data_IF_764692978973
#
_entry.id   IF_764692978973
#
_cell.length_a   1.000
_cell.length_b   1.000
_cell.length_c   1.000
_cell.angle_alpha   90.00
_cell.angle_beta   90.00
_cell.angle_gamma   90.00
#
_symmetry.space_group_name_H-M   'P 1'
#
loop_
_entity.id
_entity.type
_entity.pdbx_description
1 polymer ?
#
# COMPACT_ATOMS: atom_id res chain seq x y z
N UNK A 1 -2.51 -18.89 -1.30
CA UNK A 1 -1.77 -18.87 -2.51
C UNK A 1 -0.19 -18.72 -2.76
N UNK A 2 0.51 -20.00 -2.70
CA UNK A 2 1.97 -20.26 -2.92
C UNK A 2 2.39 -18.92 -4.10
N UNK A 3 3.28 -18.01 -2.87
CA UNK A 3 3.98 -16.74 -3.37
C UNK A 3 5.33 -17.13 -4.61
N UNK A 4 5.59 -18.24 -4.53
CA UNK A 4 6.62 -18.55 -5.59
C UNK A 4 5.99 -18.90 -6.76
N UNK A 5 4.60 -18.98 -7.32
CA UNK A 5 4.06 -19.32 -8.37
C UNK A 5 3.34 -17.92 -8.92
N UNK A 6 3.79 -17.03 -8.06
CA UNK A 6 2.82 -15.71 -8.59
C UNK A 6 3.46 -14.96 -9.02
N UNK A 7 3.49 -14.19 -10.08
CA UNK A 7 4.08 -13.23 -11.02
C UNK A 7 4.61 -11.60 -10.50
N UNK A 8 3.66 -11.83 -9.26
CA UNK A 8 3.39 -10.24 -8.66
C UNK A 8 4.43 -10.68 -7.62
N UNK A 9 5.06 -11.85 -7.37
CA UNK A 9 6.12 -11.68 -6.40
C UNK A 9 7.30 -12.12 -7.10
N UNK A 10 8.26 -11.81 -6.90
CA UNK A 10 9.69 -12.25 -6.75
C UNK A 10 10.71 -12.18 -5.52
N UNK A 11 11.86 -13.28 -5.26
CA UNK A 11 12.40 -13.31 -4.31
C UNK A 11 13.47 -12.01 -4.57
N UNK A 12 13.89 -11.56 -3.36
CA UNK A 12 15.06 -10.84 -3.28
C UNK A 12 16.52 -10.86 -4.19
N UNK A 13 16.94 -12.36 -3.98
CA UNK A 13 17.75 -13.20 -4.84
C UNK A 13 17.61 -12.46 -6.31
N UNK A 14 16.15 -12.99 -6.86
CA UNK A 14 16.04 -12.62 -8.01
C UNK A 14 15.99 -11.08 -8.95
N UNK A 15 15.33 -10.94 -8.09
CA UNK A 15 14.77 -9.51 -8.12
C UNK A 15 16.13 -8.65 -8.27
N UNK A 16 17.00 -8.88 -7.28
CA UNK A 16 18.14 -8.23 -7.47
C UNK A 16 19.35 -8.51 -8.51
N UNK A 17 19.33 -9.75 -8.93
CA UNK A 17 19.86 -10.20 -10.09
C UNK A 17 19.51 -9.51 -11.40
N UNK A 18 17.56 -9.18 -11.42
CA UNK A 18 17.48 -8.62 -12.56
C UNK A 18 17.51 -7.04 -12.49
N UNK A 19 17.66 -6.12 -11.70
CA UNK A 19 18.25 -5.43 -11.52
C UNK A 19 19.36 -4.96 -12.05
N UNK A 20 20.68 -5.85 -11.52
CA UNK A 20 22.07 -5.27 -11.94
C UNK A 20 21.93 -6.26 -13.04
N UNK A 21 21.01 -6.55 -13.85
CA UNK A 21 21.51 -7.44 -15.33
C UNK A 21 22.36 -8.75 -15.51
N UNK A 22 22.37 -9.26 -13.86
CA UNK A 22 23.53 -10.37 -14.05
C UNK A 22 22.24 -11.63 -13.59
N UNK A 23 22.70 -13.20 -14.27
CA UNK A 23 22.21 -14.18 -14.18
C UNK A 23 22.01 -14.83 -13.13
N UNK A 24 21.29 -15.07 -12.17
CA UNK A 24 21.50 -15.59 -10.62
C UNK A 24 21.59 -17.21 -10.79
N UNK A 25 21.46 -17.91 -12.09
CA UNK A 25 21.85 -19.19 -11.79
C UNK A 25 23.43 -18.71 -12.32
N UNK A 26 23.99 -18.13 -12.20
CA UNK A 26 25.44 -18.44 -12.65
C UNK A 26 26.67 -17.63 -11.73
N UNK A 27 25.89 -16.72 -11.03
CA UNK A 27 26.42 -16.01 -9.56
C UNK A 27 26.89 -16.39 -7.86
N UNK A 28 28.10 -16.88 -8.08
CA UNK A 28 28.66 -17.33 -6.50
C UNK A 28 28.21 -16.42 -5.52
N UNK A 29 27.63 -16.60 -4.73
CA UNK A 29 27.41 -15.97 -3.50
C UNK A 29 28.14 -15.47 -2.52
N UNK A 30 29.59 -16.40 -2.84
CA UNK A 30 30.71 -15.26 -2.00
C UNK A 30 31.73 -14.24 -2.58
N UNK A 31 31.22 -14.42 -3.75
CA UNK A 31 31.36 -13.29 -4.66
C UNK A 31 31.12 -12.00 -5.89
N UNK A 32 29.65 -11.97 -4.81
CA UNK A 32 28.79 -10.84 -5.21
C UNK A 32 29.73 -9.21 -6.16
N UNK A 33 28.59 -9.07 -7.67
CA UNK A 33 29.09 -7.94 -7.90
C UNK A 33 28.66 -6.68 -6.64
N UNK A 34 29.43 -5.34 -6.92
CA UNK A 34 28.81 -4.03 -6.11
C UNK A 34 27.85 -3.73 -7.31
N UNK A 35 27.24 -4.10 -8.39
CA UNK A 35 26.07 -4.08 -8.10
C UNK A 35 24.54 -4.48 -7.96
N UNK A 36 24.89 -5.80 -8.06
CA UNK A 36 24.17 -7.12 -7.45
C UNK A 36 23.94 -6.41 -5.78
N UNK A 37 25.08 -6.32 -4.91
CA UNK A 37 25.14 -5.87 -3.56
C UNK A 37 23.97 -4.80 -3.55
N UNK A 38 24.71 -3.69 -4.03
CA UNK A 38 23.97 -2.76 -4.19
C UNK A 38 22.09 -2.95 -4.38
N UNK A 39 21.52 -3.71 -5.25
CA UNK A 39 20.37 -3.41 -5.32
C UNK A 39 19.64 -4.62 -3.88
N UNK A 40 20.67 -5.44 -3.71
CA UNK A 40 20.58 -6.24 -2.55
C UNK A 40 19.94 -4.99 -1.48
N UNK A 41 21.01 -4.53 -0.85
CA UNK A 41 20.90 -3.49 0.26
C UNK A 41 19.85 -2.43 0.20
N UNK A 42 19.76 -1.78 -0.91
CA UNK A 42 18.34 -1.02 -1.30
C UNK A 42 16.68 -1.99 -0.91
N UNK A 43 16.91 -2.98 -1.16
CA UNK A 43 15.59 -4.00 -0.99
C UNK A 43 15.57 -3.96 0.74
N UNK A 44 16.69 -4.96 1.59
CA UNK A 44 17.05 -4.60 2.91
C UNK A 44 16.61 -4.21 3.47
N UNK A 45 16.83 -2.72 2.91
CA UNK A 45 16.83 -1.18 3.94
C UNK A 45 15.01 -0.59 3.69
N UNK A 46 14.56 -0.70 2.46
CA UNK A 46 13.25 -0.84 1.98
C UNK A 46 12.04 -1.68 3.17
N UNK A 47 12.71 -2.85 3.13
CA UNK A 47 11.85 -3.44 3.94
C UNK A 47 12.05 -3.43 5.37
N UNK A 48 13.53 -3.18 6.31
CA UNK A 48 13.43 -2.91 7.06
C UNK A 48 13.16 -1.82 7.59
N UNK A 49 13.04 -0.51 6.50
CA UNK A 49 12.10 1.15 6.96
C UNK A 49 10.53 0.77 6.95
N UNK A 50 10.26 -0.51 6.25
CA UNK A 50 9.01 -0.89 6.90
C UNK A 50 8.56 -0.17 4.79
N UNK A 51 8.87 0.34 3.94
CA UNK A 51 8.69 0.74 2.84
C UNK A 51 8.09 0.00 2.15
N UNK A 52 8.63 -1.24 1.89
CA UNK A 52 7.77 -2.31 1.30
C UNK A 52 7.65 -3.62 2.51
N UNK A 53 6.93 -4.42 2.48
CA UNK A 53 6.35 -5.58 2.51
C UNK A 53 7.00 -6.80 1.98
N UNK A 54 7.69 -7.58 2.76
CA UNK A 54 8.38 -8.77 2.83
C UNK A 54 7.52 -10.12 3.35
N UNK A 55 7.90 -10.86 2.54
CA UNK A 55 7.35 -12.33 2.87
C UNK A 55 8.12 -13.47 2.80
N UNK A 56 8.53 -14.10 3.77
CA UNK A 56 9.71 -15.12 4.07
C UNK A 56 8.28 -16.95 4.41
N UNK A 57 8.79 -17.40 2.99
CA UNK A 57 8.43 -18.74 3.18
C UNK A 57 7.11 -18.73 2.98
N UNK A 58 6.51 -17.25 2.04
CA UNK A 58 5.20 -17.01 1.85
C UNK A 58 4.40 -16.12 3.08
N UNK A 59 5.17 -16.34 4.18
CA UNK A 59 4.36 -15.73 5.95
C UNK A 59 5.10 -14.30 5.56
N UNK A 60 4.12 -13.21 5.75
CA UNK A 60 4.53 -12.19 5.74
C UNK A 60 5.27 -11.62 7.13
N UNK A 61 6.62 -11.03 6.90
CA UNK A 61 7.05 -10.58 7.88
C UNK A 61 7.32 -8.90 8.27
N UNK A 62 7.47 -8.80 9.74
CA UNK A 62 7.55 -7.44 10.26
C UNK A 62 6.25 -6.43 9.88
N UNK A 63 4.90 -7.46 10.03
CA UNK A 63 3.95 -6.67 9.72
C UNK A 63 3.06 -6.27 10.88
N UNK A 64 3.49 -6.25 11.67
CA UNK A 64 2.78 -5.08 12.93
C UNK A 64 4.29 -4.80 14.24
N UNK A 65 3.58 -3.66 15.12
CA UNK A 65 4.79 -4.11 16.29
C UNK A 65 4.50 -4.45 17.85
N UNK A 66 3.20 -5.57 17.39
CA UNK A 66 3.11 -6.41 18.45
C UNK A 66 4.23 -7.24 19.08
N UNK A 67 4.34 -7.55 20.62
CA UNK A 67 5.34 -8.36 21.63
C UNK A 67 5.04 -9.51 21.02
N UNK A 68 4.02 -10.29 20.15
CA UNK A 68 4.52 -11.58 19.78
C UNK A 68 5.27 -11.54 18.05
N UNK A 69 4.83 -10.62 17.43
CA UNK A 69 5.27 -10.51 16.11
C UNK A 69 6.68 -10.42 16.35
N UNK A 70 7.26 -9.52 17.44
CA UNK A 70 8.94 -9.19 17.51
C UNK A 70 9.33 -10.18 17.77
N UNK A 71 8.65 -11.03 18.70
CA UNK A 71 9.41 -12.70 18.87
C UNK A 71 9.73 -13.62 17.42
N UNK A 72 8.89 -13.41 16.69
CA UNK A 72 9.20 -13.70 15.15
C UNK A 72 9.74 -13.19 14.54
N UNK A 73 10.04 -12.34 14.23
CA UNK A 73 10.41 -11.48 13.55
C UNK A 73 11.73 -11.47 14.01
N UNK A 74 12.36 -11.35 15.03
CA UNK A 74 13.51 -11.48 15.85
C UNK A 74 14.70 -11.93 14.94
N UNK A 75 14.31 -13.48 14.23
CA UNK A 75 15.19 -13.77 13.89
C UNK A 75 15.75 -13.39 12.01
N UNK A 76 14.37 -12.66 11.66
CA UNK A 76 14.51 -11.57 10.25
C UNK A 76 15.40 -10.29 11.22
N UNK A 77 15.38 -9.47 12.19
CA UNK A 77 15.80 -8.70 12.50
C UNK A 77 17.58 -9.31 12.76
N UNK A 78 17.95 -9.95 13.36
CA UNK A 78 19.04 -10.88 13.29
C UNK A 78 19.98 -10.74 11.86
N UNK A 79 18.76 -11.32 10.88
CA UNK A 79 19.72 -11.48 9.32
C UNK A 79 20.21 -9.83 9.19
N UNK A 80 18.78 -9.57 9.14
CA UNK A 80 19.76 -7.72 8.54
C UNK A 80 20.44 -6.76 9.50
N UNK A 81 20.56 -7.42 10.17
CA UNK A 81 21.53 -6.59 11.33
C UNK A 81 23.08 -7.36 10.70
N UNK A 82 23.26 -8.50 10.79
CA UNK A 82 24.32 -9.52 9.65
C UNK A 82 24.58 -8.96 8.41
N UNK A 83 23.63 -8.38 7.66
CA UNK A 83 23.66 -7.59 5.95
C UNK A 83 24.47 -6.11 6.69
N UNK A 84 23.40 -5.35 7.20
CA UNK A 84 24.07 -4.28 7.42
C UNK A 84 25.42 -3.86 8.08
N UNK A 85 25.83 -4.20 9.07
CA UNK A 85 26.71 -4.43 9.77
C UNK A 85 27.79 -5.34 9.84
N UNK A 86 27.57 -6.74 8.80
CA UNK A 86 28.91 -7.35 8.47
C UNK A 86 28.53 -7.87 7.09
N UNK A 87 28.08 -7.15 6.15
CA UNK A 87 27.65 -7.64 4.89
C UNK A 87 27.93 -9.04 4.37
N UNK A 88 27.27 -9.81 5.38
CA UNK A 88 26.98 -11.08 5.54
C UNK A 88 25.85 -11.84 5.41
N UNK A 89 25.14 -11.92 4.10
CA UNK A 89 24.05 -12.84 3.73
C UNK A 89 23.93 -14.44 3.13
N UNK A 90 22.65 -15.00 3.40
CA UNK A 90 22.71 -16.34 2.90
C UNK A 90 21.87 -16.27 1.68
N UNK A 91 22.54 -16.64 0.81
CA UNK A 91 21.50 -16.87 -0.04
C UNK A 91 20.27 -17.45 -0.49
N UNK A 92 20.27 -18.67 0.44
CA UNK A 92 19.05 -19.23 0.78
C UNK A 92 18.02 -18.54 1.15
N UNK A 93 18.31 -17.49 2.50
CA UNK A 93 17.47 -16.27 2.94
C UNK A 93 16.76 -15.55 2.14
N UNK A 94 17.36 -15.09 1.19
CA UNK A 94 16.97 -14.23 -0.02
C UNK A 94 16.05 -15.33 -1.15
N UNK A 95 16.72 -16.06 -1.13
CA UNK A 95 15.45 -17.10 -2.17
C UNK A 95 14.51 -16.85 -1.71
N UNK A 96 14.45 -17.11 -0.06
CA UNK A 96 13.21 -17.56 0.33
C UNK A 96 12.73 -15.97 0.80
N UNK A 97 12.47 -15.21 0.51
CA UNK A 97 12.48 -13.58 1.03
C UNK A 97 11.90 -12.91 -0.26
N UNK A 98 10.47 -12.77 -0.44
CA UNK A 98 9.65 -12.20 -1.57
C UNK A 98 9.45 -10.95 -0.95
N UNK A 99 9.16 -10.29 -2.19
CA UNK A 99 8.60 -8.59 -2.35
C UNK A 99 7.71 -8.61 -3.30
N UNK A 100 6.48 -7.76 -3.08
CA UNK A 100 5.28 -7.61 -3.98
C UNK A 100 5.82 -6.46 -5.40
N UNK A 101 5.49 -6.81 -6.59
CA UNK A 101 5.71 -6.01 -7.45
C UNK A 101 5.45 -4.49 -7.41
N UNK A 102 4.07 -4.34 -6.99
CA UNK A 102 3.56 -2.82 -7.01
C UNK A 102 4.09 -1.79 -5.58
N UNK A 103 4.55 -2.38 -4.79
CA UNK A 103 4.96 -2.12 -3.68
C UNK A 103 6.32 -1.38 -4.02
N UNK A 104 7.22 -2.20 -4.57
CA UNK A 104 8.55 -2.42 -5.13
C UNK A 104 8.83 -1.49 -6.21
N UNK A 105 7.54 -1.31 -7.04
CA UNK A 105 7.52 0.23 -8.47
C UNK A 105 6.97 1.56 -7.62
N UNK A 106 6.30 1.50 -6.87
CA UNK A 106 5.36 2.01 -6.10
C UNK A 106 6.65 3.09 -5.20
N UNK A 107 7.17 2.22 -4.47
CA UNK A 107 8.65 2.80 -3.89
C UNK A 107 9.57 3.42 -4.85
N UNK A 108 10.00 2.33 -5.94
CA UNK A 108 11.30 3.39 -6.40
C UNK A 108 10.55 4.66 -7.06
N UNK A 109 9.20 4.73 -7.47
CA UNK A 109 8.84 6.08 -8.12
C UNK A 109 8.66 7.32 -7.26
N UNK A 110 8.29 6.86 -5.72
CA UNK A 110 7.83 7.96 -4.89
C UNK A 110 8.73 8.41 -4.01
N UNK A 111 9.35 6.93 -3.29
CA UNK A 111 10.87 7.18 -2.54
C UNK A 111 12.03 7.11 -3.02
N UNK A 112 12.04 6.02 -3.51
CA UNK A 112 13.79 6.14 -4.04
C UNK A 112 14.01 6.70 -4.87
N UNK A 113 12.98 7.39 -5.45
CA UNK A 113 13.42 8.06 -6.81
C UNK A 113 14.45 7.27 -7.98
N UNK A 114 14.46 5.90 -7.81
CA UNK A 114 15.33 4.76 -8.96
C UNK A 114 14.38 4.51 -10.02
N UNK A 115 15.04 4.10 -10.81
CA UNK A 115 14.33 3.28 -12.39
C UNK A 115 13.82 2.13 -11.00
N UNK A 116 12.69 1.23 -12.07
CA UNK A 116 12.17 -0.13 -11.29
C UNK A 116 12.90 -1.20 -11.86
N UNK A 117 12.97 -2.09 -10.87
CA UNK A 117 13.55 -3.27 -11.79
C UNK A 117 13.22 -3.82 -13.08
N UNK A 118 14.27 -3.65 -13.92
CA UNK A 118 13.66 -3.92 -15.67
C UNK A 118 12.88 -5.22 -15.50
N UNK A 119 12.51 -6.03 -15.19
CA UNK A 119 11.82 -7.25 -15.09
C UNK A 119 10.13 -6.78 -15.53
N UNK A 120 10.13 -5.41 -14.50
CA UNK A 120 8.39 -5.37 -14.01
C UNK A 120 8.29 -3.95 -14.91
N UNK A 121 9.59 -3.35 -15.46
CA UNK A 121 8.92 -2.21 -16.49
C UNK A 121 8.29 -3.02 -17.40
N UNK A 122 7.03 -2.05 -17.46
CA UNK A 122 6.14 -2.31 -18.58
C UNK A 122 6.81 -2.20 -20.08
N UNK A 123 6.22 -3.32 -20.51
CA UNK A 123 6.28 -3.22 -21.73
C UNK A 123 5.64 -2.61 -22.71
N UNK A 124 6.09 -0.88 -23.40
CA UNK A 124 5.58 -0.37 -23.98
C UNK A 124 4.74 -0.86 -25.22
N UNK A 125 3.57 -1.81 -25.24
CA UNK A 125 2.90 -2.68 -26.17
C UNK A 125 1.72 -2.50 -25.72
N UNK A 126 1.40 -1.51 -26.43
CA UNK A 126 -0.56 -1.28 -26.63
C UNK A 126 -1.03 -0.19 -25.45
N UNK A 127 -0.49 1.04 -25.76
CA UNK A 127 -1.35 2.31 -25.39
C UNK A 127 -2.23 2.38 -26.93
N UNK A 128 -3.87 1.59 -26.72
CA UNK A 128 -4.45 1.59 -27.58
C UNK A 128 -5.92 1.00 -26.39
N UNK A 129 -6.86 1.91 -26.39
CA UNK A 129 -7.76 2.32 -25.46
C UNK A 129 -8.49 0.95 -24.74
N UNK A 130 -8.29 0.50 -23.80
CA UNK A 130 -9.38 0.05 -23.22
C UNK A 130 -9.09 0.10 -22.01
N UNK A 131 -9.82 0.91 -20.94
CA UNK A 131 -10.25 0.85 -19.33
C UNK A 131 -11.13 0.00 -18.87
N UNK A 132 -9.90 -1.64 -18.65
CA UNK A 132 -10.36 -2.52 -18.42
C UNK A 132 -10.67 -2.06 -16.89
N UNK A 133 -11.29 -1.78 -15.86
CA UNK A 133 -11.61 -1.96 -14.80
C UNK A 133 -11.13 -3.45 -14.11
N UNK A 134 -9.96 -3.30 -13.18
CA UNK A 134 -8.97 -4.30 -12.68
C UNK A 134 -10.24 -4.10 -11.38
N UNK A 135 -10.91 -5.75 -11.48
CA UNK A 135 -11.63 -6.29 -10.32
C UNK A 135 -10.36 -6.11 -9.36
N UNK A 136 -10.51 -5.30 -8.02
CA UNK A 136 -9.52 -4.91 -6.86
C UNK A 136 -9.62 -6.57 -6.26
N UNK A 137 -9.23 -7.34 -6.01
CA UNK A 137 -8.64 -8.69 -5.67
C UNK A 137 -8.51 -8.28 -3.94
N UNK A 138 -8.11 -7.48 -3.92
CA UNK A 138 -8.20 -6.62 -1.97
C UNK A 138 -9.39 -7.01 -1.07
N UNK A 139 -9.50 -8.41 -1.24
CA UNK A 139 -10.97 -8.46 -0.83
C UNK A 139 -10.79 -7.76 1.31
N UNK A 140 -9.61 -7.60 1.46
CA UNK A 140 -9.30 -7.54 2.92
C UNK A 140 -8.78 -5.49 2.97
N UNK A 141 -8.49 -5.26 1.99
CA UNK A 141 -8.30 -3.50 2.35
C UNK A 141 -9.05 -3.16 3.56
N UNK A 142 -10.25 -3.51 3.37
CA UNK A 142 -11.25 -2.55 5.21
C UNK A 142 -9.74 -3.09 6.33
N UNK A 143 -9.39 -4.55 6.60
CA UNK A 143 -8.63 -5.09 6.99
C UNK A 143 -7.08 -4.32 7.97
N UNK A 144 -6.71 -3.78 6.91
CA UNK A 144 -5.72 -2.90 7.09
C UNK A 144 -6.18 -1.56 7.70
N UNK A 145 -7.51 -1.18 7.08
CA UNK A 145 -7.74 0.18 7.75
C UNK A 145 -8.32 0.67 9.44
N UNK A 146 -8.12 1.17 10.41
CA UNK A 146 -8.24 1.45 11.64
C UNK A 146 -9.96 1.04 11.61
N UNK A 147 -10.40 1.07 12.38
CA UNK A 147 -11.92 0.93 12.42
C UNK A 147 -12.53 2.59 12.37
N UNK A 148 -11.53 3.29 12.77
CA UNK A 148 -12.17 4.85 12.43
C UNK A 148 -12.20 4.93 11.00
N UNK A 149 -11.25 4.46 10.68
CA UNK A 149 -11.15 4.83 9.12
C UNK A 149 -12.15 4.07 8.47
N UNK A 150 -12.39 2.96 8.56
CA UNK A 150 -13.51 2.04 8.02
C UNK A 150 -15.03 2.58 8.56
N UNK A 151 -15.13 3.23 9.58
CA UNK A 151 -16.47 3.98 9.59
C UNK A 151 -16.62 5.63 8.96
N UNK A 152 -15.34 6.04 9.07
CA UNK A 152 -15.67 7.05 7.81
C UNK A 152 -15.96 6.80 6.52
N UNK A 153 -15.18 5.93 5.99
CA UNK A 153 -15.81 5.75 4.87
C UNK A 153 -17.04 4.63 4.31
N UNK A 154 -17.54 4.20 5.86
CA UNK A 154 -18.78 3.70 5.19
C UNK A 154 -19.66 4.63 5.47
N UNK A 155 -19.27 5.87 6.26
CA UNK A 155 -20.36 6.93 6.28
C UNK A 155 -20.53 7.57 5.12
N UNK A 156 -19.29 7.75 4.64
CA UNK A 156 -19.23 8.67 3.38
C UNK A 156 -19.77 8.54 1.82
N UNK A 157 -19.16 6.63 1.90
CA UNK A 157 -20.42 6.29 0.79
C UNK A 157 -21.59 5.81 0.88
N UNK A 158 -22.31 5.74 2.57
CA UNK A 158 -23.58 6.45 2.61
C UNK A 158 -24.55 7.28 2.52
N UNK A 159 -23.68 8.19 2.26
CA UNK A 159 -24.30 9.31 2.22
C UNK A 159 -23.78 9.78 0.98
N UNK A 160 -23.02 8.76 -0.10
CA UNK A 160 -22.87 9.43 -1.43
C UNK A 160 -24.20 8.93 -2.28
N UNK A 161 -24.72 7.40 -1.74
CA UNK A 161 -25.79 6.83 -2.41
C UNK A 161 -27.35 7.84 -2.06
N UNK A 162 -27.07 8.37 -0.84
CA UNK A 162 -28.76 9.14 -0.51
C UNK A 162 -28.37 10.30 -1.46
N UNK A 163 -27.33 11.05 -1.30
CA UNK A 163 -26.98 12.08 -2.80
C UNK A 163 -27.32 11.67 -3.81
N UNK A 164 -27.32 10.25 -4.30
CA UNK A 164 -26.95 10.03 -6.01
C UNK A 164 -28.77 9.98 -5.84
N UNK A 165 -29.79 9.29 -4.83
CA UNK A 165 -31.06 9.31 -4.72
C UNK A 165 -31.37 10.43 -4.39
N UNK A 166 -31.53 11.55 -3.82
CA UNK A 166 -31.85 12.92 -3.26
C UNK A 166 -30.81 13.90 -3.87
N UNK A 167 -30.37 14.37 -4.99
CA UNK A 167 -29.16 15.50 -5.19
C UNK A 167 -29.34 16.56 -4.44
N UNK A 168 -30.63 17.35 -3.94
CA UNK A 168 -30.94 18.24 -3.72
C UNK A 168 -31.19 18.52 -1.80
N UNK A 169 -30.42 17.33 -0.84
CA UNK A 169 -30.52 17.14 0.24
C UNK A 169 -28.96 17.71 0.74
N UNK A 170 -29.11 19.07 1.29
CA UNK A 170 -28.19 19.75 2.05
C UNK A 170 -27.36 18.51 2.93
N UNK A 171 -26.38 19.49 3.15
CA UNK A 171 -25.22 18.52 4.43
C UNK A 171 -26.10 18.04 5.64
N UNK A 172 -26.83 18.82 6.32
CA UNK A 172 -27.71 18.32 7.66
C UNK A 172 -28.76 17.78 7.51
N UNK A 173 -29.15 17.58 6.07
CA UNK A 173 -29.88 16.59 5.48
C UNK A 173 -30.02 15.32 5.51
N UNK A 174 -28.69 14.91 5.44
CA UNK A 174 -27.81 13.83 4.90
C UNK A 174 -27.13 13.22 6.53
N UNK A 175 -26.67 14.14 6.89
CA UNK A 175 -25.91 14.09 7.67
C UNK A 175 -26.96 13.52 9.27
N UNK A 176 -28.37 14.07 9.15
CA UNK A 176 -29.63 13.18 10.12
C UNK A 176 -29.97 12.21 9.62
N UNK A 177 -29.79 12.08 8.38
CA UNK A 177 -30.62 11.05 8.14
C UNK A 177 -30.88 9.79 8.61
N UNK A 178 -32.42 9.12 8.56
CA UNK A 178 -32.66 7.87 9.29
C UNK A 178 -31.95 6.68 9.06
N UNK A 179 -30.95 6.21 7.52
CA UNK A 179 -30.04 5.37 7.31
C UNK A 179 -28.90 5.74 7.23
N UNK A 180 -28.43 7.02 7.66
CA UNK A 180 -27.42 7.58 8.07
C UNK A 180 -27.11 7.65 10.02
N UNK A 181 -27.71 7.80 10.57
CA UNK A 181 -28.14 7.16 11.62
C UNK A 181 -27.68 5.96 12.53
N UNK A 182 -28.77 5.11 11.95
CA UNK A 182 -28.71 3.84 11.96
C UNK A 182 -27.06 3.01 11.72
N UNK A 183 -27.02 3.20 10.28
CA UNK A 183 -25.68 2.54 9.75
C UNK A 183 -24.41 3.18 9.53
N UNK A 184 -24.88 4.61 9.18
CA UNK A 184 -23.42 5.24 8.83
C UNK A 184 -22.35 6.09 9.80
N UNK A 185 -23.00 5.73 11.11
CA UNK A 185 -22.56 6.23 12.29
C UNK A 185 -21.77 7.73 12.16
N UNK A 186 -22.86 8.40 11.83
CA UNK A 186 -22.38 9.76 11.86
C UNK A 186 -21.19 10.61 13.07
N UNK A 187 -21.86 10.00 14.00
CA UNK A 187 -21.27 10.25 15.97
C UNK A 187 -19.48 9.91 15.38
N UNK A 188 -18.88 9.33 14.69
CA UNK A 188 -17.59 9.33 14.24
C UNK A 188 -17.14 10.64 13.57
N UNK A 189 -17.88 11.43 13.32
CA UNK A 189 -17.56 12.67 13.08
C UNK A 189 -17.89 13.61 13.69
N UNK A 190 -17.79 15.11 13.55
CA UNK A 190 -18.26 16.34 13.97
C UNK A 190 -18.89 16.63 12.66
N UNK A 191 -20.37 17.51 12.62
CA UNK A 191 -20.93 18.14 11.59
C UNK A 191 -19.64 18.47 10.35
N UNK A 192 -18.52 19.61 10.96
CA UNK A 192 -18.06 20.41 10.24
C UNK A 192 -17.07 19.31 9.87
N UNK A 193 -16.25 18.06 10.00
CA UNK A 193 -15.54 17.55 9.93
C UNK A 193 -16.61 16.50 8.80
N UNK A 194 -17.76 15.94 8.79
CA UNK A 194 -18.32 15.52 7.88
C UNK A 194 -18.83 16.29 6.10
N UNK A 195 -18.73 17.40 6.69
CA UNK A 195 -18.76 18.27 5.45
C UNK A 195 -17.46 18.73 4.97
N UNK A 196 -16.77 18.98 5.44
CA UNK A 196 -14.81 18.60 4.88
C UNK A 196 -15.20 17.44 3.72
N UNK A 197 -15.25 16.66 4.90
CA UNK A 197 -14.48 15.03 3.89
C UNK A 197 -15.84 14.66 2.80
N UNK A 198 -17.05 14.94 2.91
CA UNK A 198 -18.27 14.78 2.20
C UNK A 198 -18.09 16.09 0.90
N UNK A 199 -17.44 16.95 1.12
CA UNK A 199 -17.49 17.90 -0.38
C UNK A 199 -16.83 17.26 -1.34
N UNK A 200 -16.45 16.73 -1.92
CA UNK A 200 -15.89 15.47 -3.08
C UNK A 200 -16.97 14.80 -3.97
N UNK A 201 -17.78 14.49 -2.81
CA UNK A 201 -19.27 13.86 -3.42
C UNK A 201 -20.28 14.21 -2.98
N UNK A 202 -20.98 15.54 -2.44
CA UNK A 202 -21.81 16.60 -2.08
C UNK A 202 -22.22 17.03 -3.67
N UNK A 203 -23.62 17.56 -4.01
CA UNK A 203 -23.54 17.52 -5.08
C UNK A 203 -23.54 19.00 -5.13
N UNK A 204 -23.58 19.96 -5.90
CA UNK A 204 -22.91 21.54 -6.36
C UNK A 204 -24.09 22.19 -5.33
N UNK A 205 -25.42 21.96 -5.11
CA UNK A 205 -26.53 22.53 -4.29
C UNK A 205 -26.25 22.60 -2.84
N UNK A 206 -25.64 21.25 -2.67
CA UNK A 206 -25.15 21.20 -1.52
C UNK A 206 -24.04 21.77 -0.56
N UNK A 207 -23.17 22.09 -1.69
CA UNK A 207 -21.68 22.67 -1.33
C UNK A 207 -21.87 24.22 -1.30
N UNK A 208 -22.99 25.03 -2.19
CA UNK A 208 -23.48 26.05 -2.09
C UNK A 208 -24.30 27.08 -0.96
N UNK A 209 -24.32 26.05 0.08
CA UNK A 209 -25.17 25.98 1.14
C UNK A 209 -24.24 27.07 2.43
N UNK A 210 -22.82 26.84 2.39
CA UNK A 210 -21.83 27.23 3.52
C UNK A 210 -20.88 28.44 3.25
N UNK A 211 -21.32 29.31 1.99
CA UNK A 211 -20.35 30.55 1.90
C UNK A 211 -20.44 31.13 3.59
N UNK A 212 -19.50 31.19 4.62
CA UNK A 212 -19.35 32.03 5.89
C UNK A 212 -19.43 33.49 4.93
N UNK A 213 -20.74 34.21 5.93
CA UNK A 213 -20.96 35.72 5.86
C UNK A 213 -19.53 36.09 6.17
N UNK A 214 -18.92 37.00 5.83
CA UNK A 214 -18.05 37.72 6.14
C UNK A 214 -18.34 38.52 7.24
N UNK A 215 -18.20 38.91 8.39
CA UNK A 215 -18.30 40.08 8.98
C UNK A 215 -17.76 41.03 9.01
N UNK A 216 -18.82 42.58 8.22
CA UNK A 216 -18.09 43.71 8.42
C UNK A 216 -17.99 43.77 9.38
N UNK A 217 -16.96 43.99 9.88
CA UNK A 217 -16.18 45.06 10.89
C UNK A 217 -16.32 46.60 10.46
#
# INVERSE_FOLDING_TARGET
>A
MHVENNPDFKSIWQLAHDWAGEKSDQTDSAAISSGLRLAIDRLIRAIGSKEISARWKGHRIFFDDSFLSIIFDFRHTIKFYRWLMHNKFSKDYLDNLYVKRNEVITWCEKVALLAPPPCWTQNQITATGQTVETEDENKNWHDEMTDRRRKITGCLELARKLWKENPNHSYDQIYNHSIMQKYGNPSVFSKDSFQEWAKEYAPELARKGGRRKKSMG
#
